data_IF_542827228997
#
_entry.id   IF_542827228997
#
_cell.length_a   1.000
_cell.length_b   1.000
_cell.length_c   1.000
_cell.angle_alpha   90.00
_cell.angle_beta   90.00
_cell.angle_gamma   90.00
#
_symmetry.space_group_name_H-M   'P 1'
#
loop_
_entity.id
_entity.type
_entity.pdbx_description
1 polymer ?
#
# COMPACT_ATOMS: atom_id res chain seq x y z
N UNK A 1 -32.06 43.85 -8.77
CA UNK A 1 -32.19 42.52 -7.57
C UNK A 1 -30.92 41.83 -8.32
N UNK A 2 -30.14 41.99 -7.18
CA UNK A 2 -28.85 41.35 -7.16
C UNK A 2 -28.54 39.87 -6.52
N UNK A 3 -28.08 39.21 -8.07
CA UNK A 3 -27.57 37.94 -7.80
C UNK A 3 -27.22 37.14 -6.85
N UNK A 4 -27.68 36.75 -5.52
CA UNK A 4 -27.00 36.00 -4.57
C UNK A 4 -26.88 34.41 -4.72
N UNK A 5 -27.63 34.27 -5.67
CA UNK A 5 -27.89 32.84 -6.13
C UNK A 5 -26.05 31.88 -6.45
N UNK A 6 -25.50 32.64 -7.53
CA UNK A 6 -24.63 32.04 -8.28
C UNK A 6 -23.24 31.62 -7.02
N UNK A 7 -23.30 33.04 -6.24
CA UNK A 7 -22.46 32.60 -5.10
C UNK A 7 -22.18 31.80 -4.16
N UNK A 8 -23.64 31.16 -3.85
CA UNK A 8 -23.48 29.97 -3.05
C UNK A 8 -23.52 29.05 -3.75
N UNK A 9 -23.62 28.92 -4.91
CA UNK A 9 -23.39 27.78 -5.62
C UNK A 9 -22.03 27.58 -6.24
N UNK A 10 -21.04 28.43 -6.32
CA UNK A 10 -19.62 28.44 -6.44
C UNK A 10 -18.98 28.15 -5.15
N UNK A 11 -19.57 28.12 -3.81
CA UNK A 11 -19.04 28.20 -2.75
C UNK A 11 -19.41 26.13 -2.12
N UNK A 12 -20.76 25.58 -2.78
CA UNK A 12 -20.63 24.58 -2.85
C UNK A 12 -19.86 23.53 -3.99
N UNK A 13 -20.16 23.97 -4.86
CA UNK A 13 -18.95 23.14 -6.00
C UNK A 13 -17.79 23.29 -5.32
N UNK A 14 -16.97 23.96 -4.47
CA UNK A 14 -15.64 24.23 -4.24
C UNK A 14 -15.35 23.32 -3.07
N UNK A 15 -16.39 23.22 -2.54
CA UNK A 15 -16.05 21.74 -0.84
C UNK A 15 -16.45 21.10 -1.50
N UNK A 16 -17.65 20.83 -2.36
CA UNK A 16 -17.38 19.06 -3.20
C UNK A 16 -16.05 18.89 -3.38
N UNK A 17 -15.47 19.71 -4.15
CA UNK A 17 -14.23 19.03 -5.13
C UNK A 17 -13.21 19.14 -4.27
N UNK A 18 -12.99 19.90 -2.95
CA UNK A 18 -12.29 19.35 -2.28
C UNK A 18 -12.26 18.45 -1.31
N UNK A 19 -13.50 17.89 -0.87
CA UNK A 19 -13.89 16.69 -0.12
C UNK A 19 -13.58 15.53 -1.19
N UNK A 20 -14.19 15.62 -2.48
CA UNK A 20 -13.67 14.57 -3.81
C UNK A 20 -12.23 14.11 -3.80
N UNK A 21 -11.48 15.45 -3.55
CA UNK A 21 -9.78 15.57 -3.58
C UNK A 21 -9.30 14.96 -2.32
N UNK A 22 -9.93 15.07 -1.36
CA UNK A 22 -9.55 14.18 0.07
C UNK A 22 -9.66 12.62 -0.02
N UNK A 23 -11.09 12.38 -0.62
CA UNK A 23 -11.42 11.03 -0.39
C UNK A 23 -10.40 10.20 -1.83
N UNK A 24 -9.51 11.03 -2.54
CA UNK A 24 -8.78 10.00 -3.59
C UNK A 24 -7.38 9.74 -2.80
N UNK A 25 -6.92 11.00 -1.71
CA UNK A 25 -5.44 10.71 -0.77
C UNK A 25 -6.00 9.54 -0.02
N UNK A 26 -6.84 9.81 0.83
CA UNK A 26 -6.67 8.26 1.76
C UNK A 26 -6.93 6.96 1.17
N UNK A 27 -6.38 6.52 0.32
CA UNK A 27 -6.11 5.66 -0.22
C UNK A 27 -4.68 4.62 -0.19
N UNK A 28 -3.90 6.06 0.12
CA UNK A 28 -2.97 5.84 -0.30
C UNK A 28 -1.64 5.50 1.47
N UNK A 29 -2.72 5.36 2.45
CA UNK A 29 -1.35 5.15 3.99
C UNK A 29 -0.54 3.69 3.55
N UNK A 30 0.88 3.82 2.86
CA UNK A 30 2.01 3.33 2.68
C UNK A 30 2.43 3.67 4.25
N UNK A 31 2.13 2.96 4.78
CA UNK A 31 3.16 2.78 5.99
C UNK A 31 4.14 3.02 5.50
N UNK A 32 5.35 3.70 6.19
CA UNK A 32 6.69 3.62 5.87
C UNK A 32 7.46 2.36 7.06
N UNK A 33 7.02 1.18 6.47
CA UNK A 33 7.34 0.02 7.03
C UNK A 33 9.18 -0.20 6.91
N UNK A 34 10.00 0.08 7.51
CA UNK A 34 11.24 -0.49 7.93
C UNK A 34 11.48 -1.91 7.03
N UNK A 35 12.30 -1.36 6.12
CA UNK A 35 13.08 -2.61 5.12
C UNK A 35 11.61 -3.71 5.21
N UNK A 36 10.67 -3.84 4.84
CA UNK A 36 9.75 -4.85 5.70
C UNK A 36 10.23 -6.12 4.92
N UNK A 37 10.08 -7.63 5.42
CA UNK A 37 10.13 -8.74 4.33
C UNK A 37 8.64 -8.78 3.93
N UNK A 38 8.37 -8.75 3.09
CA UNK A 38 7.25 -9.21 1.92
C UNK A 38 6.99 -10.53 1.28
N UNK A 39 6.22 -10.80 1.52
CA UNK A 39 5.85 -11.76 0.89
C UNK A 39 4.53 -11.65 -0.37
N UNK A 40 4.93 -11.60 -1.99
CA UNK A 40 3.65 -11.83 -2.83
C UNK A 40 3.01 -12.60 -2.99
N UNK A 41 1.76 -12.23 -3.71
CA UNK A 41 0.76 -13.25 -3.87
C UNK A 41 0.36 -13.07 -5.77
N UNK A 42 -0.60 -14.30 -6.36
CA UNK A 42 -0.57 -13.90 -7.02
C UNK A 42 -2.20 -13.19 -7.50
N UNK A 43 -2.65 -13.52 -6.35
CA UNK A 43 -4.45 -13.04 -6.49
C UNK A 43 -4.61 -12.61 -4.79
N UNK A 44 -5.71 -12.02 -4.67
CA UNK A 44 -6.18 -11.05 -3.41
C UNK A 44 -6.43 -11.74 -2.30
N UNK A 45 -6.94 -13.21 -3.07
CA UNK A 45 -6.77 -14.64 -1.48
C UNK A 45 -5.77 -14.89 -1.44
N UNK A 46 -4.39 -14.53 -1.49
CA UNK A 46 -3.29 -15.09 -0.86
C UNK A 46 -3.21 -15.92 -1.33
N UNK A 47 -3.67 -17.21 -2.00
CA UNK A 47 -3.70 -18.69 -1.98
C UNK A 47 -1.94 -18.94 -2.86
N UNK A 48 -1.53 -18.03 -3.55
CA UNK A 48 -0.07 -18.50 -4.04
C UNK A 48 0.70 -17.65 -3.89
N UNK A 49 1.57 -18.13 -3.56
CA UNK A 49 3.35 -17.26 -3.31
C UNK A 49 3.82 -16.70 -4.92
N UNK A 50 3.85 -15.63 -5.40
CA UNK A 50 4.80 -15.37 -6.43
C UNK A 50 6.20 -14.89 -6.09
N UNK A 51 6.75 -14.33 -5.20
CA UNK A 51 7.77 -13.75 -4.62
C UNK A 51 7.96 -13.64 -3.51
N UNK A 52 9.12 -13.49 -2.77
CA UNK A 52 9.72 -12.67 -1.76
C UNK A 52 10.94 -11.58 -1.51
N UNK A 53 10.61 -10.06 -1.00
CA UNK A 53 11.82 -9.74 -0.86
C UNK A 53 12.25 -9.26 0.36
N UNK A 54 13.57 -8.96 0.26
CA UNK A 54 13.76 -8.89 2.02
C UNK A 54 15.28 -9.32 2.42
N UNK A 55 15.11 -9.48 3.94
CA UNK A 55 16.10 -10.53 4.30
C UNK A 55 15.07 -11.50 5.47
N UNK A 56 16.45 -12.69 5.93
CA UNK A 56 15.99 -13.40 6.51
C UNK A 56 16.63 -13.23 8.05
N UNK A 57 16.11 -13.66 9.05
CA UNK A 57 16.55 -13.45 10.09
C UNK A 57 17.80 -13.93 10.73
N UNK A 58 18.53 -14.13 9.67
CA UNK A 58 20.20 -14.55 9.69
C UNK A 58 20.86 -13.64 8.62
N UNK A 59 20.35 -12.67 8.05
CA UNK A 59 20.49 -11.47 7.40
C UNK A 59 21.03 -11.38 6.17
N UNK A 60 20.93 -12.81 5.60
CA UNK A 60 20.62 -12.98 4.03
C UNK A 60 19.72 -12.64 3.21
N UNK A 61 20.46 -12.14 2.19
CA UNK A 61 19.20 -11.00 1.08
C UNK A 61 17.82 -12.60 0.60
N UNK A 62 17.06 -12.08 0.32
CA UNK A 62 15.97 -12.94 0.17
C UNK A 62 15.51 -11.98 -1.19
N UNK A 63 15.36 -12.79 -2.42
CA UNK A 63 14.93 -11.63 -3.36
C UNK A 63 15.27 -12.33 -4.72
N UNK A 64 13.62 -13.11 -4.78
CA UNK A 64 13.23 -13.59 -5.71
C UNK A 64 11.80 -13.51 -6.08
N UNK A 65 11.41 -13.73 -7.94
CA UNK A 65 9.81 -13.80 -7.97
C UNK A 65 9.85 -12.82 -8.76
N UNK A 66 8.36 -12.31 -8.36
CA UNK A 66 7.39 -11.09 -8.85
C UNK A 66 7.02 -9.97 -7.90
N UNK A 67 6.97 -9.15 -7.65
CA UNK A 67 6.65 -8.26 -6.76
C UNK A 67 4.95 -7.32 -7.42
N UNK A 68 4.18 -8.19 -6.45
CA UNK A 68 2.71 -8.25 -7.16
C UNK A 68 1.95 -6.62 -5.95
N UNK A 69 0.20 -6.62 -6.83
CA UNK A 69 -0.37 -5.67 -5.30
C UNK A 69 -0.87 -6.67 -3.66
N UNK A 70 -1.06 -7.36 -3.87
CA UNK A 70 -1.38 -8.44 -3.17
C UNK A 70 -0.05 -9.11 -2.57
N UNK A 71 0.12 -8.59 -1.19
CA UNK A 71 1.39 -8.71 -0.57
C UNK A 71 0.95 -8.79 1.03
N UNK A 72 2.10 -9.45 1.42
CA UNK A 72 1.64 -9.43 3.15
C UNK A 72 3.33 -8.94 3.62
N UNK A 73 3.77 -8.25 4.54
CA UNK A 73 4.57 -7.58 4.56
C UNK A 73 4.48 -7.83 6.26
N UNK A 74 5.92 -7.78 6.83
CA UNK A 74 6.13 -7.78 8.68
C UNK A 74 7.49 -9.33 8.70
N UNK A 75 7.53 -9.25 9.89
CA UNK A 75 8.53 -10.44 10.46
C UNK A 75 9.76 -10.43 9.78
N UNK A 76 10.61 -11.55 10.59
CA UNK A 76 11.86 -11.71 9.51
C UNK A 76 11.45 -13.26 8.95
N UNK A 77 11.95 -13.46 7.33
CA UNK A 77 11.95 -15.18 6.82
C UNK A 77 12.38 -15.68 7.50
N UNK A 78 12.17 -17.32 7.52
CA UNK A 78 12.90 -18.14 8.18
C UNK A 78 14.44 -17.95 7.34
N UNK A 79 15.90 -18.69 8.46
CA UNK A 79 17.09 -18.85 8.17
C UNK A 79 16.96 -19.61 6.99
N UNK A 80 18.09 -19.31 5.68
CA UNK A 80 18.44 -20.03 4.57
C UNK A 80 19.75 -20.16 4.61
N UNK A 81 20.42 -21.36 4.75
CA UNK A 81 20.33 -22.61 5.64
C UNK A 81 19.77 -21.95 6.74
N UNK A 82 18.59 -23.40 6.82
CA UNK A 82 18.66 -23.46 8.75
C UNK A 82 19.96 -23.35 9.08
N UNK A 83 19.55 -22.76 10.62
CA UNK A 83 21.14 -23.17 11.85
C UNK A 83 21.35 -24.52 12.10
N UNK A 84 22.59 -24.87 11.75
CA UNK A 84 22.46 -26.41 12.64
C UNK A 84 22.65 -26.55 14.37
#
# INVERSE_FOLDING_TARGET
MKSTGNRRVLIALVFFALLAATLILVGRAEEAVAASNCTYYSNASHTTVVGQFGYDCCNNRVAWGVKTAYKTCGGCFPCFPPPR
#
